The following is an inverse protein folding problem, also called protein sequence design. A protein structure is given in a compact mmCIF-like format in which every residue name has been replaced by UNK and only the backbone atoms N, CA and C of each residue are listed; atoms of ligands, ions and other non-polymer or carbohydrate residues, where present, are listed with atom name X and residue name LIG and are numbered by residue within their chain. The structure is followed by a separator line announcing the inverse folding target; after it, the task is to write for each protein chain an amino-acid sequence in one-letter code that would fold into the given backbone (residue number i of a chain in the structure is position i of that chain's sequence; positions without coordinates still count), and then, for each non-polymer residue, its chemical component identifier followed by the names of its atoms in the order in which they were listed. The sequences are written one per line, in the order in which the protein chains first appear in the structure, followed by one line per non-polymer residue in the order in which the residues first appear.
data_IF_476389683870
#
_entry.id   IF_476389683870
#
_cell.length_a   1.000
_cell.length_b   1.000
_cell.length_c   1.000
_cell.angle_alpha   90.00
_cell.angle_beta   90.00
_cell.angle_gamma   90.00
#
_symmetry.space_group_name_H-M   'P 1'
#
loop_
_entity.id
_entity.type
_entity.pdbx_description
1 polymer ?
2 non-polymer ?
3 non-polymer ?
4 water ?
#
# COMPACT_ATOMS: atom_id res chain seq x y z
N UNK A 1 -1.99 22.60 8.02
CA UNK A 1 -0.55 22.22 7.94
C UNK A 1 -0.14 21.40 9.15
N UNK A 2 0.13 22.08 10.29
CA UNK A 2 0.25 21.43 11.59
C UNK A 2 -1.13 21.30 12.29
N UNK A 3 -1.77 20.15 12.10
CA UNK A 3 -3.11 19.87 12.67
C UNK A 3 -3.20 19.85 14.19
N UNK A 4 -4.42 19.90 14.72
CA UNK A 4 -4.67 20.01 16.18
C UNK A 4 -4.63 18.71 16.94
N UNK A 5 -5.47 18.58 17.97
CA UNK A 5 -5.53 17.34 18.72
C UNK A 5 -6.39 16.31 18.00
N UNK A 6 -6.33 15.07 18.48
CA UNK A 6 -7.10 13.98 17.88
C UNK A 6 -8.59 14.32 17.88
N UNK A 7 -9.10 14.74 19.03
CA UNK A 7 -10.49 15.23 19.18
C UNK A 7 -10.86 16.21 18.08
N UNK A 8 -10.04 17.24 17.91
CA UNK A 8 -10.28 18.24 16.86
C UNK A 8 -10.42 17.55 15.50
N UNK A 9 -9.35 16.83 15.08
CA UNK A 9 -9.35 16.08 13.81
C UNK A 9 -10.62 15.26 13.58
N UNK A 10 -11.05 14.57 14.63
CA UNK A 10 -12.18 13.66 14.52
C UNK A 10 -13.53 14.32 14.76
N UNK A 11 -13.52 15.54 15.31
CA UNK A 11 -14.78 16.25 15.65
C UNK A 11 -15.88 16.19 14.59
N UNK A 12 -15.49 16.25 13.30
CA UNK A 12 -16.46 16.07 12.22
C UNK A 12 -16.46 14.69 11.54
N UNK A 13 -16.04 13.65 12.26
CA UNK A 13 -16.25 12.29 11.81
C UNK A 13 -17.58 11.78 12.39
N UNK A 14 -18.43 11.23 11.54
CA UNK A 14 -19.76 10.89 11.98
C UNK A 14 -19.93 9.40 12.39
N UNK A 15 -18.82 8.69 12.54
CA UNK A 15 -18.87 7.35 13.12
C UNK A 15 -17.74 7.09 14.10
N UNK A 16 -17.58 8.02 15.03
CA UNK A 16 -16.58 7.92 16.08
C UNK A 16 -17.23 7.23 17.28
N UNK A 17 -16.69 6.09 17.65
CA UNK A 17 -17.28 5.26 18.70
C UNK A 17 -16.44 5.31 20.00
N UNK A 18 -17.13 5.35 21.13
CA UNK A 18 -16.45 5.28 22.43
C UNK A 18 -15.89 3.88 22.68
N UNK A 19 -14.62 3.82 23.07
CA UNK A 19 -13.95 2.55 23.34
C UNK A 19 -14.55 1.77 24.52
N UNK A 20 -14.81 0.49 24.27
CA UNK A 20 -15.41 -0.40 25.25
C UNK A 20 -14.83 -1.82 25.08
N UNK A 21 -13.80 -2.10 25.86
CA UNK A 21 -13.18 -3.42 25.88
C UNK A 21 -13.74 -4.21 27.05
N UNK A 22 -13.86 -5.52 26.87
CA UNK A 22 -14.46 -6.40 27.86
C UNK A 22 -14.30 -7.87 27.46
N UNK A 23 -14.40 -8.75 28.44
CA UNK A 23 -14.39 -10.19 28.20
C UNK A 23 -15.76 -10.82 28.45
N UNK A 24 -16.14 -11.75 27.58
CA UNK A 24 -17.32 -12.57 27.77
C UNK A 24 -16.95 -14.03 27.58
N UNK A 25 -16.60 -14.69 28.69
CA UNK A 25 -16.18 -16.09 28.71
C UNK A 25 -14.86 -16.31 27.99
N UNK A 26 -13.82 -15.61 28.46
CA UNK A 26 -12.45 -15.65 27.90
C UNK A 26 -12.31 -15.55 26.36
N UNK A 27 -13.20 -14.78 25.73
CA UNK A 27 -12.93 -14.21 24.40
C UNK A 27 -12.87 -12.72 24.65
N UNK A 28 -11.82 -12.07 24.19
CA UNK A 28 -11.65 -10.63 24.39
C UNK A 28 -12.39 -9.86 23.29
N UNK A 29 -13.11 -8.81 23.67
CA UNK A 29 -13.90 -8.03 22.70
C UNK A 29 -13.47 -6.58 22.63
N UNK A 30 -13.54 -6.02 21.43
CA UNK A 30 -13.53 -4.56 21.27
C UNK A 30 -14.88 -4.12 20.70
N UNK A 31 -15.78 -3.67 21.57
CA UNK A 31 -17.04 -3.05 21.15
C UNK A 31 -17.94 -3.93 20.27
N UNK A 32 -18.15 -5.18 20.69
CA UNK A 32 -18.85 -6.17 19.83
C UNK A 32 -17.90 -6.89 18.86
N UNK A 33 -16.78 -6.27 18.51
CA UNK A 33 -15.79 -6.94 17.69
C UNK A 33 -15.01 -7.97 18.50
N UNK A 34 -15.29 -9.24 18.25
CA UNK A 34 -14.63 -10.33 18.92
C UNK A 34 -13.21 -10.52 18.39
N UNK A 35 -12.22 -10.36 19.26
CA UNK A 35 -10.82 -10.53 18.87
C UNK A 35 -10.50 -12.00 18.59
N UNK A 36 -10.26 -12.33 17.32
CA UNK A 36 -9.84 -13.68 16.94
C UNK A 36 -8.33 -13.88 17.23
N UNK A 37 -7.49 -13.19 16.45
CA UNK A 37 -6.03 -13.23 16.60
C UNK A 37 -5.51 -11.95 15.93
N UNK A 38 -4.20 -11.68 16.05
CA UNK A 38 -3.65 -10.51 15.37
C UNK A 38 -3.00 -10.92 14.05
N UNK A 39 -3.29 -10.17 12.99
CA UNK A 39 -2.86 -10.56 11.64
C UNK A 39 -1.42 -10.18 11.36
N UNK A 40 -1.01 -9.03 11.90
CA UNK A 40 0.26 -8.44 11.59
C UNK A 40 0.68 -7.53 12.73
N UNK A 41 1.76 -7.90 13.41
CA UNK A 41 2.32 -7.05 14.44
C UNK A 41 3.40 -6.15 13.82
N UNK A 42 2.99 -4.93 13.46
CA UNK A 42 3.92 -3.91 13.00
C UNK A 42 4.86 -3.49 14.12
N UNK A 43 5.71 -2.52 13.82
CA UNK A 43 6.62 -1.97 14.84
C UNK A 43 5.85 -1.08 15.81
N UNK A 44 4.77 -0.48 15.32
CA UNK A 44 3.94 0.44 16.11
C UNK A 44 2.46 0.07 16.10
N UNK A 45 1.82 0.14 14.93
CA UNK A 45 0.37 0.02 14.86
C UNK A 45 -0.19 -1.37 15.22
N UNK A 46 -0.20 -2.31 14.27
CA UNK A 46 -0.78 -3.66 14.47
C UNK A 46 -2.24 -3.77 14.01
N UNK A 47 -2.52 -4.86 13.29
CA UNK A 47 -3.87 -5.14 12.79
C UNK A 47 -4.45 -6.35 13.50
N UNK A 48 -5.74 -6.27 13.85
CA UNK A 48 -6.40 -7.32 14.59
C UNK A 48 -7.52 -7.95 13.76
N UNK A 49 -7.58 -9.29 13.75
CA UNK A 49 -8.69 -10.00 13.10
C UNK A 49 -9.83 -10.17 14.09
N UNK A 50 -11.01 -9.68 13.71
CA UNK A 50 -12.18 -9.74 14.57
C UNK A 50 -13.40 -10.26 13.83
N UNK A 51 -14.46 -10.50 14.59
CA UNK A 51 -15.77 -10.89 14.06
C UNK A 51 -16.88 -10.13 14.80
N UNK A 52 -17.86 -9.68 14.03
CA UNK A 52 -19.07 -9.07 14.56
C UNK A 52 -20.21 -9.53 13.67
N UNK A 53 -21.30 -9.96 14.29
CA UNK A 53 -22.42 -10.58 13.59
C UNK A 53 -21.96 -11.88 12.92
N UNK A 54 -21.78 -11.88 11.59
CA UNK A 54 -21.16 -13.02 10.92
C UNK A 54 -20.07 -12.60 9.94
N UNK A 55 -19.79 -11.30 9.94
CA UNK A 55 -18.83 -10.68 9.05
C UNK A 55 -17.42 -10.71 9.65
N UNK A 56 -16.41 -10.45 8.83
CA UNK A 56 -15.02 -10.44 9.28
C UNK A 56 -14.38 -9.09 9.11
N UNK A 57 -13.57 -8.70 10.10
CA UNK A 57 -13.01 -7.36 10.14
C UNK A 57 -11.55 -7.34 10.53
N UNK A 58 -10.83 -6.36 10.03
CA UNK A 58 -9.44 -6.14 10.42
C UNK A 58 -9.36 -4.76 11.05
N UNK A 59 -9.16 -4.73 12.36
CA UNK A 59 -9.06 -3.47 13.09
C UNK A 59 -7.59 -3.10 13.28
N UNK A 60 -7.24 -1.89 12.90
CA UNK A 60 -5.87 -1.41 13.05
C UNK A 60 -5.79 -0.58 14.30
N UNK A 61 -4.99 -1.03 15.27
CA UNK A 61 -4.81 -0.33 16.53
C UNK A 61 -3.57 0.56 16.52
N UNK A 62 -3.77 1.85 16.78
CA UNK A 62 -2.65 2.73 17.01
C UNK A 62 -2.73 3.12 18.48
N UNK A 63 -1.63 3.64 19.04
CA UNK A 63 -1.71 4.30 20.36
C UNK A 63 -0.84 5.54 20.50
N UNK A 64 -1.51 6.63 20.87
CA UNK A 64 -0.90 7.92 21.16
C UNK A 64 0.33 7.81 22.05
N UNK A 65 0.15 7.33 23.27
CA UNK A 65 1.20 7.26 24.27
C UNK A 65 2.42 6.49 23.76
N UNK A 66 2.19 5.63 22.78
CA UNK A 66 3.24 4.79 22.23
C UNK A 66 4.01 5.52 21.13
N UNK A 67 3.31 6.14 20.18
CA UNK A 67 4.00 6.82 19.09
C UNK A 67 4.37 8.29 19.33
N UNK A 68 3.93 8.88 20.45
CA UNK A 68 4.31 10.26 20.75
C UNK A 68 5.74 10.37 21.28
N UNK A 69 6.24 9.28 21.85
CA UNK A 69 7.67 9.05 21.97
C UNK A 69 8.04 8.28 20.71
N UNK A 70 9.30 8.42 20.26
CA UNK A 70 9.69 8.11 18.87
C UNK A 70 9.57 9.38 18.06
N UNK A 71 10.50 10.31 18.33
CA UNK A 71 10.59 11.59 17.65
C UNK A 71 11.76 11.52 16.70
N UNK A 72 11.66 12.24 15.59
CA UNK A 72 12.70 12.23 14.57
C UNK A 72 13.10 13.65 14.18
N UNK A 73 13.84 13.75 13.08
CA UNK A 73 14.28 15.03 12.53
C UNK A 73 13.72 15.27 11.13
N UNK A 74 12.69 16.11 11.04
CA UNK A 74 12.21 16.62 9.75
C UNK A 74 13.16 17.69 9.21
N UNK A 75 12.63 18.57 8.35
CA UNK A 75 13.40 19.67 7.77
C UNK A 75 13.64 20.78 8.79
N UNK A 76 13.24 22.00 8.45
CA UNK A 76 13.56 23.18 9.27
C UNK A 76 12.68 24.38 8.94
N UNK A 77 12.71 24.79 7.66
CA UNK A 77 12.22 26.09 7.21
C UNK A 77 13.10 27.21 7.76
N UNK A 78 13.21 27.26 9.09
CA UNK A 78 13.91 28.32 9.80
C UNK A 78 15.36 28.00 10.12
N UNK A 79 15.81 26.80 9.75
CA UNK A 79 17.14 26.30 10.12
C UNK A 79 17.29 26.16 11.65
N UNK A 80 16.23 26.54 12.38
CA UNK A 80 16.16 26.34 13.83
C UNK A 80 15.62 24.94 14.10
N UNK A 81 16.20 23.96 13.41
CA UNK A 81 15.76 22.56 13.43
C UNK A 81 14.23 22.36 13.24
N UNK A 82 13.79 21.11 13.31
CA UNK A 82 12.38 20.76 13.41
C UNK A 82 12.25 19.43 14.13
N UNK A 83 11.25 19.35 15.00
CA UNK A 83 11.05 18.19 15.86
C UNK A 83 9.65 17.62 15.67
N UNK A 84 9.57 16.46 15.03
CA UNK A 84 8.29 15.78 14.82
C UNK A 84 8.24 14.42 15.51
N UNK A 85 7.03 13.95 15.77
CA UNK A 85 6.78 12.68 16.44
C UNK A 85 6.04 11.76 15.49
N UNK A 86 6.04 10.47 15.77
CA UNK A 86 5.27 9.51 14.95
C UNK A 86 3.78 9.63 15.19
N UNK A 87 3.42 10.29 16.30
CA UNK A 87 2.02 10.62 16.56
C UNK A 87 1.56 11.78 15.68
N UNK A 88 2.46 12.71 15.40
CA UNK A 88 2.22 13.80 14.45
C UNK A 88 1.92 13.27 13.06
N UNK A 89 2.72 12.29 12.64
CA UNK A 89 2.52 11.62 11.36
C UNK A 89 1.17 10.96 11.27
N UNK A 90 0.75 10.39 12.39
CA UNK A 90 -0.51 9.67 12.48
C UNK A 90 -1.72 10.60 12.39
N UNK A 91 -1.61 11.80 12.98
CA UNK A 91 -2.66 12.81 12.84
C UNK A 91 -2.94 13.03 11.36
N UNK A 92 -1.90 13.32 10.59
CA UNK A 92 -2.06 13.45 9.15
C UNK A 92 -2.70 12.21 8.51
N UNK A 93 -2.35 11.03 9.00
CA UNK A 93 -2.94 9.81 8.47
C UNK A 93 -4.41 9.73 8.84
N UNK A 94 -4.72 10.07 10.08
CA UNK A 94 -6.09 10.05 10.60
C UNK A 94 -7.05 10.88 9.73
N UNK A 95 -6.71 12.14 9.50
CA UNK A 95 -7.45 13.03 8.62
C UNK A 95 -7.73 12.37 7.27
N UNK A 96 -6.75 11.64 6.76
CA UNK A 96 -6.88 11.01 5.46
C UNK A 96 -7.85 9.82 5.52
N UNK A 97 -7.63 8.91 6.45
CA UNK A 97 -8.55 7.79 6.70
C UNK A 97 -10.01 8.25 6.78
N UNK A 98 -10.18 9.49 7.23
CA UNK A 98 -11.46 10.12 7.48
C UNK A 98 -12.08 10.65 6.18
N UNK A 99 -11.26 10.73 5.14
CA UNK A 99 -11.64 11.38 3.89
C UNK A 99 -11.86 10.35 2.78
N UNK A 100 -11.14 9.23 2.84
CA UNK A 100 -11.20 8.23 1.79
C UNK A 100 -12.46 7.36 1.79
N UNK A 101 -13.22 7.44 0.71
CA UNK A 101 -14.39 6.60 0.49
C UNK A 101 -14.43 6.18 -0.99
N UNK A 102 -14.11 4.92 -1.27
CA UNK A 102 -13.99 4.44 -2.65
C UNK A 102 -13.93 2.92 -2.69
N UNK A 103 -14.62 2.33 -3.67
CA UNK A 103 -14.65 0.88 -3.84
C UNK A 103 -13.27 0.25 -4.18
N UNK A 104 -12.31 1.10 -4.54
CA UNK A 104 -10.98 0.66 -4.92
C UNK A 104 -9.93 0.99 -3.85
N UNK A 105 -10.39 1.47 -2.69
CA UNK A 105 -9.48 1.81 -1.60
C UNK A 105 -10.06 1.21 -0.34
N UNK A 106 -9.22 0.69 0.54
CA UNK A 106 -9.70 0.27 1.84
C UNK A 106 -10.18 1.51 2.57
N UNK A 107 -11.46 1.50 2.96
CA UNK A 107 -12.06 2.64 3.64
C UNK A 107 -12.61 2.17 4.98
N UNK A 108 -12.33 2.92 6.04
CA UNK A 108 -12.75 2.49 7.37
C UNK A 108 -14.26 2.61 7.53
N UNK A 109 -14.80 1.85 8.48
CA UNK A 109 -16.24 1.83 8.69
C UNK A 109 -16.59 2.47 10.02
N UNK A 110 -15.55 2.86 10.76
CA UNK A 110 -15.73 3.47 12.08
C UNK A 110 -14.41 3.61 12.81
N UNK A 111 -14.32 4.65 13.63
CA UNK A 111 -13.16 4.82 14.48
C UNK A 111 -13.55 4.73 15.95
N UNK A 112 -12.90 3.80 16.65
CA UNK A 112 -13.14 3.54 18.06
C UNK A 112 -11.97 4.09 18.87
N UNK A 113 -12.25 4.96 19.84
CA UNK A 113 -11.18 5.61 20.59
C UNK A 113 -11.53 6.17 21.97
N UNK A 114 -10.48 6.41 22.76
CA UNK A 114 -10.57 7.13 24.02
C UNK A 114 -9.66 8.36 23.92
N UNK A 115 -9.24 8.65 22.69
CA UNK A 115 -8.26 9.69 22.36
C UNK A 115 -6.83 9.32 22.75
N UNK A 116 -6.57 8.03 22.92
CA UNK A 116 -5.20 7.50 23.08
C UNK A 116 -5.05 6.23 22.23
N UNK A 117 -5.69 5.15 22.64
CA UNK A 117 -5.83 3.98 21.78
C UNK A 117 -6.85 4.28 20.71
N UNK A 118 -6.59 3.79 19.50
CA UNK A 118 -7.45 4.05 18.35
C UNK A 118 -7.59 2.77 17.54
N UNK A 119 -8.84 2.42 17.22
CA UNK A 119 -9.15 1.24 16.42
C UNK A 119 -9.90 1.68 15.18
N UNK A 120 -9.31 1.47 14.02
CA UNK A 120 -9.93 1.82 12.74
C UNK A 120 -10.50 0.51 12.20
N UNK A 121 -11.78 0.50 11.90
CA UNK A 121 -12.45 -0.72 11.49
C UNK A 121 -12.41 -0.81 9.97
N UNK A 122 -12.03 -1.98 9.47
CA UNK A 122 -11.93 -2.19 8.06
C UNK A 122 -12.59 -3.50 7.75
N UNK A 123 -13.07 -3.66 6.54
CA UNK A 123 -13.54 -4.96 6.08
C UNK A 123 -12.33 -5.87 6.08
N UNK A 124 -12.54 -7.17 6.13
CA UNK A 124 -11.41 -8.08 6.09
C UNK A 124 -11.23 -8.63 4.68
N UNK A 125 -10.07 -8.34 4.11
CA UNK A 125 -9.73 -8.74 2.74
C UNK A 125 -9.09 -10.10 2.83
N UNK A 126 -9.93 -11.13 2.76
CA UNK A 126 -9.50 -12.46 3.18
C UNK A 126 -8.32 -13.07 2.41
N UNK A 127 -8.04 -12.59 1.20
CA UNK A 127 -6.85 -13.04 0.46
C UNK A 127 -5.57 -12.25 0.75
N UNK A 128 -5.63 -11.34 1.73
CA UNK A 128 -4.46 -10.58 2.19
C UNK A 128 -3.85 -9.84 0.99
N UNK A 129 -2.54 -9.59 0.97
CA UNK A 129 -1.94 -8.80 -0.11
C UNK A 129 -1.58 -9.64 -1.34
N UNK A 130 -1.52 -9.00 -2.51
CA UNK A 130 -1.32 -9.75 -3.76
C UNK A 130 -0.04 -10.61 -3.79
N UNK A 131 1.03 -10.13 -3.17
CA UNK A 131 2.20 -10.97 -2.91
C UNK A 131 2.62 -10.83 -1.46
N UNK A 132 3.38 -11.79 -0.98
CA UNK A 132 3.90 -11.75 0.38
C UNK A 132 5.44 -11.69 0.31
N UNK A 133 6.07 -11.14 1.34
CA UNK A 133 7.54 -11.05 1.38
C UNK A 133 8.15 -11.66 2.64
N UNK A 134 9.38 -12.14 2.47
CA UNK A 134 10.28 -12.47 3.59
C UNK A 134 11.75 -12.22 3.15
N UNK A 135 12.32 -13.12 2.36
CA UNK A 135 13.62 -12.92 1.69
C UNK A 135 13.37 -12.56 0.22
N UNK A 136 12.14 -12.82 -0.23
CA UNK A 136 11.68 -12.56 -1.60
C UNK A 136 10.16 -12.71 -1.66
N UNK A 137 9.57 -12.39 -2.82
CA UNK A 137 8.12 -12.37 -2.96
C UNK A 137 7.54 -13.72 -3.38
N UNK A 138 6.42 -14.10 -2.76
CA UNK A 138 5.71 -15.34 -3.11
C UNK A 138 4.19 -15.14 -3.03
N UNK A 139 3.45 -16.02 -3.69
CA UNK A 139 2.00 -15.91 -3.79
C UNK A 139 1.32 -16.52 -2.56
N UNK A 140 1.57 -17.80 -2.31
CA UNK A 140 0.95 -18.45 -1.18
C UNK A 140 2.00 -19.04 -0.25
N UNK A 141 3.01 -19.66 -0.85
CA UNK A 141 3.96 -20.45 -0.10
C UNK A 141 5.38 -20.20 -0.58
N UNK A 142 6.31 -20.19 0.38
CA UNK A 142 7.72 -19.98 0.09
C UNK A 142 8.33 -21.16 -0.69
N UNK A 143 7.64 -22.30 -0.67
CA UNK A 143 8.19 -23.58 -1.20
C UNK A 143 7.91 -23.86 -2.70
N UNK A 144 6.64 -23.82 -3.10
CA UNK A 144 6.27 -23.81 -4.52
C UNK A 144 6.28 -22.37 -5.02
N UNK A 145 6.87 -22.15 -6.20
CA UNK A 145 7.04 -20.81 -6.75
C UNK A 145 5.70 -20.21 -7.22
N UNK A 146 5.37 -20.45 -8.49
CA UNK A 146 4.13 -19.93 -9.10
C UNK A 146 4.11 -18.40 -9.19
N UNK A 147 4.04 -17.89 -10.42
CA UNK A 147 3.91 -16.46 -10.68
C UNK A 147 2.45 -16.16 -10.98
N UNK A 148 1.98 -14.98 -10.58
CA UNK A 148 0.63 -14.53 -10.95
C UNK A 148 0.53 -14.53 -12.48
N UNK A 149 -0.57 -15.09 -13.04
CA UNK A 149 -0.76 -15.07 -14.49
C UNK A 149 -0.98 -13.64 -14.98
N UNK A 150 -0.56 -13.36 -16.21
CA UNK A 150 -0.64 -12.02 -16.77
C UNK A 150 -2.06 -11.43 -16.79
N UNK A 151 -3.03 -12.23 -17.21
CA UNK A 151 -4.41 -11.80 -17.29
C UNK A 151 -4.95 -11.33 -15.94
N UNK A 152 -4.46 -11.95 -14.87
CA UNK A 152 -4.79 -11.54 -13.50
C UNK A 152 -4.04 -10.26 -13.14
N UNK A 153 -2.76 -10.18 -13.52
CA UNK A 153 -1.95 -8.97 -13.28
C UNK A 153 -2.61 -7.77 -13.92
N UNK A 154 -3.04 -7.94 -15.16
CA UNK A 154 -3.83 -6.96 -15.88
C UNK A 154 -4.97 -6.42 -15.01
N UNK A 155 -5.76 -7.33 -14.44
CA UNK A 155 -6.89 -6.93 -13.60
C UNK A 155 -6.47 -6.07 -12.41
N UNK A 156 -5.42 -6.49 -11.72
CA UNK A 156 -4.93 -5.82 -10.51
C UNK A 156 -4.49 -4.40 -10.82
N UNK A 157 -3.63 -4.27 -11.83
CA UNK A 157 -3.16 -2.97 -12.29
C UNK A 157 -4.32 -2.03 -12.66
N UNK A 158 -5.27 -2.53 -13.46
CA UNK A 158 -6.43 -1.74 -13.87
C UNK A 158 -7.17 -1.32 -12.61
N UNK A 159 -7.19 -2.21 -11.65
CA UNK A 159 -7.87 -1.92 -10.42
C UNK A 159 -7.19 -0.79 -9.65
N UNK A 160 -5.87 -0.85 -9.52
CA UNK A 160 -5.12 0.13 -8.72
C UNK A 160 -5.04 1.48 -9.42
N UNK A 161 -4.88 1.44 -10.74
CA UNK A 161 -5.04 2.63 -11.58
C UNK A 161 -6.35 3.34 -11.30
N UNK A 162 -7.45 2.58 -11.23
CA UNK A 162 -8.73 3.14 -10.85
C UNK A 162 -8.68 3.86 -9.51
N UNK A 163 -7.93 3.32 -8.55
CA UNK A 163 -7.84 3.94 -7.22
C UNK A 163 -6.95 5.17 -7.22
N UNK A 164 -5.96 5.20 -8.14
CA UNK A 164 -5.22 6.44 -8.39
C UNK A 164 -6.17 7.53 -8.86
N UNK A 165 -7.08 7.19 -9.78
CA UNK A 165 -8.05 8.15 -10.28
C UNK A 165 -8.77 8.83 -9.11
N UNK A 166 -9.16 8.05 -8.11
CA UNK A 166 -9.87 8.60 -6.97
C UNK A 166 -8.99 9.50 -6.12
N UNK A 167 -7.84 8.98 -5.68
CA UNK A 167 -7.00 9.73 -4.76
C UNK A 167 -6.36 10.94 -5.42
N UNK A 168 -5.90 10.79 -6.65
CA UNK A 168 -5.22 11.88 -7.34
C UNK A 168 -6.17 12.97 -7.84
N UNK A 169 -7.27 12.54 -8.48
CA UNK A 169 -8.16 13.49 -9.17
C UNK A 169 -9.32 13.95 -8.31
N UNK A 170 -9.91 13.03 -7.57
CA UNK A 170 -11.07 13.37 -6.76
C UNK A 170 -10.68 13.90 -5.37
N UNK A 171 -9.65 13.31 -4.77
CA UNK A 171 -9.25 13.68 -3.41
C UNK A 171 -7.95 14.51 -3.26
N UNK A 172 -7.14 14.61 -4.30
CA UNK A 172 -5.86 15.34 -4.21
C UNK A 172 -4.87 14.76 -3.18
N UNK A 173 -4.84 13.43 -3.08
CA UNK A 173 -3.96 12.73 -2.15
C UNK A 173 -2.96 11.92 -2.96
N UNK A 174 -1.69 12.00 -2.57
CA UNK A 174 -0.68 11.11 -3.13
C UNK A 174 -0.41 9.96 -2.17
N UNK A 175 -0.47 8.73 -2.67
CA UNK A 175 -0.40 7.58 -1.74
C UNK A 175 0.99 7.46 -1.14
N UNK A 176 2.01 7.60 -1.98
CA UNK A 176 3.36 7.74 -1.49
C UNK A 176 4.04 6.44 -0.97
N UNK A 177 3.37 5.29 -1.03
CA UNK A 177 3.96 4.00 -0.56
C UNK A 177 3.22 2.82 -1.21
N UNK A 178 2.95 2.95 -2.50
CA UNK A 178 2.37 1.87 -3.29
C UNK A 178 3.35 0.69 -3.40
N UNK A 179 3.00 -0.41 -2.75
CA UNK A 179 3.78 -1.64 -2.80
C UNK A 179 2.89 -2.89 -2.67
N UNK A 180 3.36 -4.07 -3.14
CA UNK A 180 2.57 -5.31 -3.02
C UNK A 180 1.86 -5.53 -1.67
N UNK A 181 2.57 -5.34 -0.57
CA UNK A 181 2.00 -5.54 0.76
C UNK A 181 0.80 -4.63 1.05
N UNK A 182 0.63 -3.58 0.24
CA UNK A 182 -0.46 -2.60 0.36
C UNK A 182 -1.61 -2.73 -0.63
N UNK A 183 -1.53 -3.70 -1.55
CA UNK A 183 -2.65 -3.98 -2.45
C UNK A 183 -3.35 -5.22 -1.94
N UNK A 184 -4.54 -5.05 -1.38
CA UNK A 184 -5.22 -6.18 -0.75
C UNK A 184 -6.28 -6.76 -1.66
N UNK A 185 -6.47 -8.07 -1.57
CA UNK A 185 -7.45 -8.78 -2.37
C UNK A 185 -8.46 -9.46 -1.44
N UNK A 186 -9.73 -9.43 -1.81
CA UNK A 186 -10.71 -10.24 -1.08
C UNK A 186 -10.92 -11.57 -1.80
N UNK A 187 -11.78 -12.43 -1.26
CA UNK A 187 -12.06 -13.72 -1.89
C UNK A 187 -12.78 -13.61 -3.25
N UNK A 188 -13.51 -12.52 -3.44
CA UNK A 188 -14.40 -12.41 -4.61
C UNK A 188 -13.71 -11.71 -5.78
N UNK A 189 -12.46 -11.33 -5.60
CA UNK A 189 -11.73 -10.69 -6.68
C UNK A 189 -11.75 -9.18 -6.69
N UNK A 190 -12.13 -8.55 -5.59
CA UNK A 190 -11.93 -7.10 -5.42
C UNK A 190 -10.50 -6.84 -4.92
N UNK A 191 -9.88 -5.79 -5.45
CA UNK A 191 -8.53 -5.43 -5.08
C UNK A 191 -8.53 -3.99 -4.55
N UNK A 192 -7.91 -3.77 -3.40
CA UNK A 192 -7.99 -2.45 -2.81
C UNK A 192 -6.65 -1.89 -2.35
N UNK A 193 -6.38 -0.65 -2.73
CA UNK A 193 -5.26 0.15 -2.22
C UNK A 193 -5.46 0.46 -0.74
N UNK A 194 -4.41 0.30 0.05
CA UNK A 194 -4.49 0.51 1.49
C UNK A 194 -3.20 1.07 2.09
N UNK A 195 -3.25 1.27 3.41
CA UNK A 195 -2.23 1.95 4.22
C UNK A 195 -1.79 3.32 3.72
N UNK A 196 -2.46 4.33 4.25
CA UNK A 196 -2.17 5.69 3.85
C UNK A 196 -1.29 6.36 4.88
N UNK A 197 -0.38 5.58 5.49
CA UNK A 197 0.46 6.05 6.59
C UNK A 197 1.54 7.02 6.14
N UNK A 198 1.82 7.02 4.85
CA UNK A 198 2.85 7.87 4.25
C UNK A 198 2.19 8.92 3.33
N UNK A 199 0.87 8.85 3.22
CA UNK A 199 0.12 9.68 2.25
C UNK A 199 0.03 11.14 2.65
N UNK A 200 0.05 12.03 1.66
CA UNK A 200 0.04 13.49 1.88
C UNK A 200 -0.91 14.16 0.91
N UNK A 201 -1.48 15.30 1.32
CA UNK A 201 -2.25 16.14 0.43
C UNK A 201 -1.29 16.97 -0.43
N UNK A 202 -1.45 16.89 -1.74
CA UNK A 202 -0.59 17.58 -2.68
C UNK A 202 -0.84 19.09 -2.64
N UNK A 203 0.14 19.87 -3.10
CA UNK A 203 -0.03 21.31 -3.29
C UNK A 203 0.34 21.58 -4.74
N UNK A 204 -0.68 21.96 -5.53
CA UNK A 204 -0.57 22.06 -7.01
C UNK A 204 0.01 20.78 -7.65
N UNK A 205 -0.53 19.64 -7.23
CA UNK A 205 -0.11 18.31 -7.71
C UNK A 205 1.28 17.87 -7.21
N UNK A 206 2.01 18.75 -6.54
CA UNK A 206 3.35 18.45 -6.03
C UNK A 206 3.25 17.81 -4.64
N UNK A 207 4.17 16.90 -4.33
CA UNK A 207 4.30 16.43 -2.94
C UNK A 207 5.57 16.91 -2.25
N UNK A 208 5.47 17.00 -0.93
CA UNK A 208 6.52 17.52 -0.06
C UNK A 208 7.95 17.13 -0.45
N UNK A 209 8.39 15.92 -0.08
CA UNK A 209 9.73 15.45 -0.51
C UNK A 209 10.43 14.32 0.22
N UNK A 210 10.58 13.17 -0.46
CA UNK A 210 11.42 12.01 -0.03
C UNK A 210 10.98 11.30 1.24
N UNK A 211 10.12 10.30 1.06
CA UNK A 211 9.43 9.61 2.13
C UNK A 211 8.73 8.42 1.46
N UNK A 212 8.69 7.27 2.15
CA UNK A 212 8.17 6.03 1.59
C UNK A 212 9.12 4.86 1.81
N UNK A 213 9.11 3.88 0.92
CA UNK A 213 9.96 2.71 1.02
C UNK A 213 11.03 2.82 -0.04
N UNK A 214 12.29 2.77 0.38
CA UNK A 214 13.43 3.13 -0.44
C UNK A 214 13.38 2.50 -1.83
N UNK A 215 13.13 1.20 -1.89
CA UNK A 215 13.31 0.49 -3.15
C UNK A 215 12.18 0.74 -4.14
N UNK A 216 11.17 1.49 -3.69
CA UNK A 216 10.04 1.88 -4.53
C UNK A 216 10.05 3.35 -4.92
N UNK A 217 11.10 4.07 -4.52
CA UNK A 217 11.22 5.52 -4.75
C UNK A 217 11.75 5.86 -6.14
N UNK A 218 11.12 6.86 -6.79
CA UNK A 218 11.49 7.24 -8.16
C UNK A 218 12.82 7.98 -8.29
N UNK A 219 13.43 7.94 -9.48
CA UNK A 219 14.63 8.70 -9.78
C UNK A 219 14.58 10.18 -9.37
N UNK A 220 13.44 10.84 -9.56
CA UNK A 220 13.27 12.26 -9.15
C UNK A 220 13.88 12.55 -7.80
N UNK A 221 13.67 11.63 -6.86
CA UNK A 221 14.09 11.80 -5.47
C UNK A 221 15.60 11.98 -5.34
N UNK A 222 16.34 11.63 -6.38
CA UNK A 222 17.81 11.72 -6.41
C UNK A 222 18.34 12.90 -7.22
N UNK A 223 17.48 13.89 -7.45
CA UNK A 223 17.82 15.09 -8.23
C UNK A 223 18.10 16.29 -7.33
N UNK A 224 18.19 17.47 -7.95
CA UNK A 224 18.17 18.74 -7.23
C UNK A 224 16.73 19.23 -6.92
N UNK A 225 15.73 18.57 -7.51
CA UNK A 225 14.39 19.15 -7.71
C UNK A 225 13.64 19.71 -6.50
N UNK A 226 13.49 18.90 -5.46
CA UNK A 226 12.80 19.30 -4.22
C UNK A 226 11.27 19.16 -4.28
N UNK A 227 10.69 19.27 -5.47
CA UNK A 227 9.29 18.98 -5.66
C UNK A 227 9.07 18.04 -6.83
N UNK A 228 8.07 17.18 -6.70
CA UNK A 228 7.78 16.16 -7.69
C UNK A 228 6.28 16.01 -7.79
N UNK A 229 5.83 15.71 -9.00
CA UNK A 229 4.44 15.45 -9.27
C UNK A 229 3.95 14.18 -8.55
N UNK A 230 3.07 14.36 -7.57
CA UNK A 230 2.47 13.26 -6.81
C UNK A 230 2.03 12.04 -7.60
N UNK A 231 1.26 12.26 -8.67
CA UNK A 231 0.79 11.17 -9.53
C UNK A 231 1.93 10.28 -10.06
N UNK A 232 2.97 10.90 -10.63
CA UNK A 232 4.09 10.19 -11.24
C UNK A 232 4.90 9.39 -10.22
N UNK A 233 4.91 9.87 -8.98
CA UNK A 233 5.54 9.12 -7.91
C UNK A 233 4.78 7.81 -7.71
N UNK A 234 3.45 7.89 -7.63
CA UNK A 234 2.62 6.69 -7.45
C UNK A 234 2.65 5.78 -8.67
N UNK A 235 2.74 6.39 -9.85
CA UNK A 235 2.90 5.63 -11.09
C UNK A 235 4.18 4.80 -11.02
N UNK A 236 5.32 5.43 -10.70
CA UNK A 236 6.60 4.71 -10.59
C UNK A 236 6.48 3.48 -9.70
N UNK A 237 5.82 3.66 -8.57
CA UNK A 237 5.75 2.64 -7.56
C UNK A 237 4.90 1.47 -7.99
N UNK A 238 3.88 1.76 -8.79
CA UNK A 238 3.01 0.74 -9.37
C UNK A 238 3.79 -0.04 -10.40
N UNK A 239 4.70 0.67 -11.07
CA UNK A 239 5.59 0.08 -12.04
C UNK A 239 6.43 -0.98 -11.38
N UNK A 240 7.05 -0.63 -10.25
CA UNK A 240 7.81 -1.59 -9.45
C UNK A 240 6.93 -2.78 -9.07
N UNK A 241 5.73 -2.53 -8.51
CA UNK A 241 4.80 -3.61 -8.18
C UNK A 241 4.59 -4.52 -9.39
N UNK A 242 4.41 -3.90 -10.57
CA UNK A 242 4.33 -4.60 -11.85
C UNK A 242 5.57 -5.46 -12.11
N UNK A 243 6.75 -4.86 -11.98
CA UNK A 243 8.01 -5.60 -12.10
C UNK A 243 8.09 -6.75 -11.11
N UNK A 244 7.67 -6.49 -9.87
CA UNK A 244 7.61 -7.50 -8.83
C UNK A 244 6.61 -8.61 -9.17
N UNK A 245 5.46 -8.23 -9.74
CA UNK A 245 4.44 -9.21 -10.13
C UNK A 245 4.92 -10.10 -11.28
N UNK A 246 5.78 -9.54 -12.12
CA UNK A 246 6.39 -10.27 -13.22
C UNK A 246 7.46 -11.24 -12.75
N UNK A 247 8.36 -10.78 -11.88
CA UNK A 247 9.55 -11.56 -11.54
C UNK A 247 9.61 -12.11 -10.12
N UNK A 248 8.68 -11.67 -9.28
CA UNK A 248 8.66 -12.06 -7.86
C UNK A 248 9.88 -11.55 -7.11
N UNK A 249 10.51 -10.55 -7.71
CA UNK A 249 11.68 -9.90 -7.16
C UNK A 249 11.61 -8.42 -7.55
N UNK A 250 12.17 -7.58 -6.70
CA UNK A 250 12.25 -6.15 -6.92
C UNK A 250 13.44 -5.85 -7.91
N UNK A 251 13.29 -4.87 -8.82
CA UNK A 251 14.24 -4.67 -9.94
C UNK A 251 15.72 -4.51 -9.58
N UNK A 252 16.27 -3.31 -9.77
CA UNK A 252 17.68 -3.04 -9.47
C UNK A 252 17.93 -3.08 -7.97
N UNK A 253 16.84 -2.93 -7.20
CA UNK A 253 16.84 -2.75 -5.75
C UNK A 253 17.71 -3.75 -4.96
N UNK A 254 17.03 -4.67 -4.27
CA UNK A 254 17.66 -5.76 -3.50
C UNK A 254 18.54 -5.29 -2.33
N UNK A 255 18.70 -6.16 -1.33
CA UNK A 255 19.40 -5.85 -0.07
C UNK A 255 20.89 -5.55 -0.27
N UNK A 256 21.48 -4.95 0.76
CA UNK A 256 22.95 -4.74 0.89
C UNK A 256 23.73 -4.40 -0.41
N UNK A 257 23.98 -3.10 -0.63
CA UNK A 257 23.57 -2.03 0.28
C UNK A 257 22.75 -0.96 -0.44
N UNK A 258 22.43 0.12 0.26
CA UNK A 258 21.51 1.14 -0.26
C UNK A 258 22.13 2.25 -1.09
N UNK A 259 23.41 2.49 -0.88
CA UNK A 259 24.17 3.38 -1.76
C UNK A 259 24.10 2.75 -3.15
N UNK A 260 24.38 1.43 -3.19
CA UNK A 260 24.28 0.63 -4.40
C UNK A 260 22.84 0.61 -4.92
N UNK A 261 21.85 0.79 -4.04
CA UNK A 261 20.47 0.93 -4.48
C UNK A 261 20.23 2.30 -5.13
N UNK A 262 20.84 3.34 -4.56
CA UNK A 262 20.57 4.71 -4.97
C UNK A 262 21.45 5.24 -6.11
N UNK A 263 22.67 4.74 -6.20
CA UNK A 263 23.50 4.99 -7.37
C UNK A 263 22.89 4.32 -8.59
N UNK A 264 21.97 3.40 -8.32
CA UNK A 264 21.29 2.63 -9.35
C UNK A 264 20.04 3.34 -9.85
N UNK A 265 19.08 3.59 -8.96
CA UNK A 265 17.78 4.12 -9.35
C UNK A 265 17.87 5.33 -10.30
N UNK A 266 18.70 6.32 -9.95
CA UNK A 266 18.78 7.55 -10.76
C UNK A 266 19.32 7.34 -12.18
N UNK A 267 20.31 6.46 -12.32
CA UNK A 267 20.90 6.14 -13.62
C UNK A 267 21.28 4.66 -13.68
N UNK A 268 20.71 3.94 -14.64
CA UNK A 268 20.82 2.48 -14.78
C UNK A 268 19.57 1.92 -15.48
N UNK A 269 19.79 1.01 -16.42
CA UNK A 269 18.71 0.38 -17.15
C UNK A 269 18.23 -0.91 -16.48
N UNK A 270 16.92 -1.04 -16.34
CA UNK A 270 16.28 -2.18 -15.71
C UNK A 270 16.39 -3.37 -16.66
N UNK A 271 16.71 -4.55 -16.11
CA UNK A 271 16.84 -5.77 -16.94
C UNK A 271 15.53 -6.56 -16.96
N UNK A 272 15.14 -6.97 -18.16
CA UNK A 272 13.85 -7.62 -18.38
C UNK A 272 14.00 -9.03 -18.97
N UNK A 273 14.39 -10.01 -18.13
CA UNK A 273 14.47 -11.38 -18.63
C UNK A 273 13.09 -12.07 -18.60
N UNK A 274 13.06 -13.38 -18.39
CA UNK A 274 11.78 -14.09 -18.41
C UNK A 274 11.42 -14.75 -17.07
N UNK A 275 10.28 -14.30 -16.53
CA UNK A 275 9.73 -14.63 -15.21
C UNK A 275 10.66 -15.21 -14.14
N UNK A 276 11.06 -16.47 -14.29
CA UNK A 276 12.09 -17.03 -13.42
C UNK A 276 13.44 -16.83 -14.06
N UNK A 277 14.26 -15.98 -13.45
CA UNK A 277 15.66 -15.80 -13.83
C UNK A 277 16.44 -15.40 -12.59
N UNK A 278 15.90 -14.43 -11.86
CA UNK A 278 16.45 -13.99 -10.58
C UNK A 278 16.05 -14.99 -9.49
N UNK A 279 15.31 -16.01 -9.92
CA UNK A 279 14.64 -16.90 -8.98
C UNK A 279 14.96 -18.39 -9.14
N UNK A 280 15.72 -18.74 -10.18
CA UNK A 280 16.08 -20.13 -10.46
C UNK A 280 16.97 -20.73 -9.36
N UNK A 281 17.68 -19.87 -8.65
CA UNK A 281 18.67 -20.32 -7.65
C UNK A 281 18.21 -20.44 -6.19
N UNK A 282 17.34 -19.53 -5.70
CA UNK A 282 16.69 -19.78 -4.42
C UNK A 282 16.03 -21.18 -4.36
N UNK A 283 15.25 -21.53 -5.39
CA UNK A 283 14.61 -22.85 -5.49
C UNK A 283 15.59 -23.99 -5.89
N UNK A 284 16.89 -23.66 -5.94
CA UNK A 284 17.97 -24.59 -6.35
C UNK A 284 17.71 -25.35 -7.65
N UNK A 293 4.40 -18.67 -16.83
CA UNK A 293 5.64 -19.35 -17.19
C UNK A 293 6.74 -18.35 -17.57
N UNK A 294 6.55 -17.66 -18.69
CA UNK A 294 7.38 -16.51 -19.08
C UNK A 294 6.69 -15.53 -20.06
N UNK A 295 7.15 -14.28 -20.05
CA UNK A 295 6.43 -13.13 -20.65
C UNK A 295 6.41 -13.07 -22.18
N UNK A 296 6.20 -11.85 -22.71
CA UNK A 296 6.16 -11.57 -24.15
C UNK A 296 6.34 -10.07 -24.41
N UNK A 297 7.13 -9.73 -25.42
CA UNK A 297 7.44 -8.33 -25.81
C UNK A 297 6.51 -7.24 -25.29
N UNK A 298 5.21 -7.38 -25.56
CA UNK A 298 4.20 -6.39 -25.18
C UNK A 298 4.16 -6.11 -23.68
N UNK A 299 4.39 -7.15 -22.88
CA UNK A 299 4.32 -7.04 -21.42
C UNK A 299 5.39 -6.10 -20.88
N UNK A 300 6.59 -6.22 -21.46
CA UNK A 300 7.73 -5.40 -21.08
C UNK A 300 7.56 -3.98 -21.63
N UNK A 301 7.00 -3.86 -22.82
CA UNK A 301 6.64 -2.56 -23.40
C UNK A 301 5.80 -1.75 -22.42
N UNK A 302 4.62 -2.28 -22.08
CA UNK A 302 3.69 -1.61 -21.16
C UNK A 302 4.38 -1.15 -19.87
N UNK A 303 5.04 -2.12 -19.21
CA UNK A 303 5.78 -1.89 -17.97
C UNK A 303 6.85 -0.81 -18.08
N UNK A 304 7.49 -0.69 -19.24
CA UNK A 304 8.54 0.31 -19.46
C UNK A 304 7.99 1.74 -19.49
N UNK A 305 6.69 1.87 -19.76
CA UNK A 305 6.03 3.18 -19.78
C UNK A 305 5.90 3.75 -18.36
N UNK A 306 5.83 2.85 -17.38
CA UNK A 306 5.79 3.18 -15.95
C UNK A 306 7.15 3.58 -15.39
N UNK A 307 8.22 3.01 -15.94
CA UNK A 307 9.55 3.19 -15.36
C UNK A 307 10.48 4.09 -16.21
N UNK A 308 9.90 5.12 -16.81
CA UNK A 308 10.68 6.23 -17.39
C UNK A 308 11.29 7.03 -16.25
N UNK A 309 12.61 7.10 -16.24
CA UNK A 309 13.36 7.72 -15.16
C UNK A 309 13.05 9.21 -15.07
N UNK A 310 12.64 9.80 -16.19
CA UNK A 310 12.19 11.18 -16.22
C UNK A 310 10.67 11.20 -16.05
N UNK A 311 10.18 11.84 -14.97
CA UNK A 311 8.75 11.81 -14.58
C UNK A 311 7.76 12.47 -15.55
N UNK A 312 8.18 13.53 -16.24
CA UNK A 312 7.31 14.22 -17.20
C UNK A 312 7.13 13.40 -18.48
N UNK A 313 7.77 12.25 -18.50
CA UNK A 313 7.87 11.39 -19.68
C UNK A 313 7.34 10.02 -19.32
N UNK A 314 7.10 9.82 -18.03
CA UNK A 314 6.48 8.63 -17.48
C UNK A 314 5.01 8.59 -17.89
N UNK A 315 4.42 7.39 -17.91
CA UNK A 315 3.03 7.24 -18.32
C UNK A 315 2.08 7.87 -17.30
N UNK A 316 1.00 8.46 -17.83
CA UNK A 316 -0.12 8.99 -17.05
C UNK A 316 -0.95 7.80 -16.57
N UNK A 317 -1.87 8.02 -15.63
CA UNK A 317 -2.84 6.98 -15.28
C UNK A 317 -3.89 6.88 -16.37
N UNK A 318 -4.21 8.02 -16.98
CA UNK A 318 -5.19 8.07 -18.07
C UNK A 318 -4.72 7.20 -19.23
N UNK A 319 -3.57 7.55 -19.82
CA UNK A 319 -2.97 6.78 -20.91
C UNK A 319 -2.86 5.28 -20.58
N UNK A 320 -2.41 4.96 -19.37
CA UNK A 320 -2.32 3.58 -18.90
C UNK A 320 -3.64 2.80 -19.04
N UNK A 321 -4.70 3.29 -18.42
CA UNK A 321 -6.03 2.67 -18.45
C UNK A 321 -6.57 2.42 -19.86
N UNK A 322 -6.10 3.23 -20.80
CA UNK A 322 -6.59 3.20 -22.19
C UNK A 322 -5.54 2.61 -23.13
N UNK A 323 -4.43 2.13 -22.57
CA UNK A 323 -3.41 1.47 -23.37
C UNK A 323 -3.93 0.14 -23.92
N UNK A 324 -3.43 -0.23 -25.09
CA UNK A 324 -3.72 -1.52 -25.73
C UNK A 324 -3.62 -2.71 -24.77
N UNK A 325 -2.53 -2.76 -24.00
CA UNK A 325 -2.22 -3.88 -23.10
C UNK A 325 -3.35 -4.27 -22.15
N UNK A 326 -4.11 -3.28 -21.66
CA UNK A 326 -5.25 -3.54 -20.76
C UNK A 326 -6.59 -3.69 -21.49
N UNK A 327 -6.58 -3.47 -22.80
CA UNK A 327 -7.82 -3.46 -23.58
C UNK A 327 -8.52 -4.82 -23.62
N UNK A 328 -7.84 -5.86 -23.14
CA UNK A 328 -8.42 -7.20 -23.07
C UNK A 328 -8.48 -7.75 -21.64
N UNK A 329 -8.54 -6.85 -20.67
CA UNK A 329 -8.69 -7.24 -19.29
C UNK A 329 -10.04 -7.93 -19.07
N UNK A 330 -9.98 -9.19 -18.63
CA UNK A 330 -11.19 -9.90 -18.26
C UNK A 330 -11.25 -10.16 -16.76
N UNK A 331 -12.15 -9.42 -16.11
CA UNK A 331 -12.30 -9.43 -14.66
C UNK A 331 -12.57 -10.85 -14.12
N UNK A 332 -13.07 -11.73 -14.98
CA UNK A 332 -13.37 -13.10 -14.61
C UNK A 332 -12.10 -13.92 -14.30
N UNK A 333 -10.98 -13.55 -14.92
CA UNK A 333 -9.69 -14.18 -14.64
C UNK A 333 -9.28 -13.94 -13.19
N UNK A 334 -9.49 -12.72 -12.71
CA UNK A 334 -9.20 -12.36 -11.33
C UNK A 334 -10.16 -13.02 -10.34
N UNK A 335 -11.45 -13.00 -10.65
CA UNK A 335 -12.46 -13.62 -9.81
C UNK A 335 -12.20 -15.10 -9.63
N UNK A 336 -11.83 -15.78 -10.72
CA UNK A 336 -11.50 -17.21 -10.66
C UNK A 336 -10.20 -17.47 -9.89
N UNK A 337 -9.21 -16.61 -10.13
CA UNK A 337 -7.92 -16.68 -9.45
C UNK A 337 -8.08 -16.48 -7.95
N UNK A 338 -8.80 -15.43 -7.58
CA UNK A 338 -9.04 -15.11 -6.18
C UNK A 338 -9.83 -16.20 -5.44
N UNK A 339 -10.74 -16.87 -6.15
CA UNK A 339 -11.56 -17.94 -5.59
C UNK A 339 -10.71 -19.16 -5.26
N UNK A 340 -9.78 -19.49 -6.15
CA UNK A 340 -8.97 -20.69 -5.98
C UNK A 340 -7.89 -20.44 -4.95
N UNK A 341 -7.39 -19.20 -4.91
CA UNK A 341 -6.41 -18.78 -3.93
C UNK A 341 -6.97 -18.91 -2.51
N UNK A 342 -8.18 -18.41 -2.32
CA UNK A 342 -8.86 -18.48 -1.04
C UNK A 342 -9.05 -19.93 -0.59
N UNK A 343 -9.33 -20.81 -1.55
CA UNK A 343 -9.46 -22.25 -1.29
C UNK A 343 -8.13 -22.91 -0.92
N UNK A 344 -7.02 -22.31 -1.37
CA UNK A 344 -5.68 -22.82 -1.04
C UNK A 344 -5.18 -22.29 0.31
N UNK A 345 -5.68 -21.13 0.73
CA UNK A 345 -5.44 -20.62 2.08
C UNK A 345 -6.38 -21.39 3.03
N UNK A 346 -6.33 -21.10 4.33
CA UNK A 346 -7.09 -21.85 5.36
C UNK A 346 -7.15 -23.38 5.10
N UNK A 347 -6.28 -23.80 4.17
CA UNK A 347 -5.87 -25.16 3.98
C UNK A 347 -4.46 -25.28 4.58
N UNK A 348 -3.95 -24.15 5.09
CA UNK A 348 -2.71 -24.11 5.86
C UNK A 348 -2.89 -23.51 7.28
#
# INVERSE_FOLDING_TARGET
GPLGSMKDILSNYSNLIYLNKYVKEKDKYINDYRIIRTLNQGKFNKIILCEKDNKFYALKKYEKSLLEKKRDFTKSNNDKISIKSKYDDFKNELQIITDIKNEYCLTCEGIITNYDEVYIIYEYMENDSILKFDEYFFVLDKNYTCFIPIQVIKCIIKSVLNSFSYIHNEKNICHRDVKPSNILMDKNGRVKLSDFGESEYMVDKKIKGSRGTYEFMPPEFFSNESSYNGAKVDIWSLGICLYVMFYNVVPFSLKISLVELFNNIRTKNIEYPLDRNHFLYPLTNKKSTCSNNFLSNEDIDFLKLFLRKNPAERITSEDALKHEWLADTNIEDLREFSKELYKKRKKL
#
